data_IF_933774864859
#
_entry.id   IF_933774864859
#
_cell.length_a   1.000
_cell.length_b   1.000
_cell.length_c   1.000
_cell.angle_alpha   90.00
_cell.angle_beta   90.00
_cell.angle_gamma   90.00
#
_symmetry.space_group_name_H-M   'P 1'
#
loop_
_entity.id
_entity.type
_entity.pdbx_description
1 polymer ?
#
# COMPACT_ATOMS: atom_id res chain seq x y z
N UNK A 1 -27.53 1.66 5.43
CA UNK A 1 -26.24 0.23 5.49
C UNK A 1 -24.99 1.02 5.69
N UNK A 2 -24.24 0.99 6.86
CA UNK A 2 -22.40 1.33 6.37
C UNK A 2 -21.72 -0.03 6.15
N UNK A 3 -20.80 -0.21 5.11
CA UNK A 3 -19.98 -1.27 5.16
C UNK A 3 -18.71 -1.03 5.19
N UNK A 4 -17.79 -2.01 5.94
CA UNK A 4 -16.40 -1.41 5.65
C UNK A 4 -16.27 -3.32 5.42
N UNK A 5 -14.86 -2.83 3.90
CA UNK A 5 -14.66 -3.52 3.54
C UNK A 5 -13.01 -4.26 3.55
N UNK A 6 -12.51 -5.34 4.14
CA UNK A 6 -11.32 -5.38 4.13
C UNK A 6 -10.67 -6.43 2.35
N UNK A 7 -10.26 -5.12 2.05
CA UNK A 7 -9.83 -5.60 0.18
C UNK A 7 -8.41 -5.18 -0.02
N UNK A 8 -7.80 -5.30 -0.75
CA UNK A 8 -6.95 -4.61 -1.34
C UNK A 8 -7.26 -3.12 -1.19
N UNK A 9 -7.95 -2.46 -1.28
CA UNK A 9 -8.05 -1.27 -1.46
C UNK A 9 -8.33 -0.34 -3.46
N UNK A 10 -9.13 -1.53 -4.23
CA UNK A 10 -9.68 -1.12 -5.19
C UNK A 10 -9.48 0.14 -5.10
N UNK A 11 -9.38 0.63 -6.69
CA UNK A 11 -9.84 1.67 -6.89
C UNK A 11 -11.29 2.24 -6.85
N UNK A 12 -12.70 1.24 -7.07
CA UNK A 12 -13.42 0.93 -6.83
C UNK A 12 -14.11 1.03 -5.63
N UNK A 13 -13.02 1.01 -4.51
CA UNK A 13 -13.30 0.98 -3.36
C UNK A 13 -13.60 2.35 -2.89
N UNK A 14 -12.18 3.03 -3.46
CA UNK A 14 -12.31 4.59 -2.84
C UNK A 14 -12.91 5.23 -3.89
N UNK A 15 -13.61 5.47 -4.97
CA UNK A 15 -14.92 5.79 -5.65
C UNK A 15 -15.77 5.97 -4.72
N UNK A 16 -15.96 4.53 -4.45
CA UNK A 16 -17.64 4.60 -3.18
C UNK A 16 -17.55 5.12 -1.96
N UNK A 17 -16.34 4.79 -1.26
CA UNK A 17 -15.96 5.92 0.05
C UNK A 17 -16.15 7.11 -0.61
N UNK A 18 -15.32 7.78 -1.41
CA UNK A 18 -15.33 9.44 -2.02
C UNK A 18 -16.57 9.30 -2.37
N UNK A 19 -17.39 8.85 -3.23
CA UNK A 19 -18.83 9.41 -3.09
C UNK A 19 -19.65 8.94 -1.61
N UNK A 20 -19.17 8.59 -0.64
CA UNK A 20 -20.06 8.19 0.66
C UNK A 20 -21.13 7.10 0.70
N UNK A 21 -21.63 6.59 -1.06
CA UNK A 21 -22.17 5.47 -0.93
C UNK A 21 -22.02 4.10 -0.72
N UNK A 22 -22.29 3.17 0.26
CA UNK A 22 -22.23 1.78 -0.14
C UNK A 22 -21.35 1.80 0.84
N UNK A 23 -20.16 1.77 0.80
CA UNK A 23 -18.67 1.77 2.01
C UNK A 23 -18.24 3.04 2.66
N UNK A 24 -17.71 3.02 3.98
CA UNK A 24 -17.39 3.86 4.67
C UNK A 24 -15.44 3.78 4.70
N UNK A 25 -15.57 2.92 4.40
CA UNK A 25 -14.05 2.13 4.61
C UNK A 25 -13.42 1.49 3.83
N UNK A 26 -11.92 1.13 3.21
CA UNK A 26 -11.23 0.10 3.40
C UNK A 26 -9.94 -0.41 3.92
N UNK A 27 -9.43 -1.45 3.79
CA UNK A 27 -8.13 -1.44 4.18
C UNK A 27 -7.60 -1.51 3.17
N UNK A 28 -6.41 -0.71 2.76
CA UNK A 28 -5.86 -0.49 1.24
C UNK A 28 -4.24 -1.55 1.75
N UNK A 29 -3.69 -2.30 0.48
CA UNK A 29 -2.49 -2.60 0.48
C UNK A 29 -2.09 -1.69 -0.46
N UNK A 30 -0.85 -1.55 0.23
CA UNK A 30 0.41 -0.87 -0.54
C UNK A 30 1.25 -1.52 -1.89
N UNK A 31 0.48 -1.84 -2.77
CA UNK A 31 0.94 -2.72 -3.80
C UNK A 31 2.02 -2.60 -4.88
N UNK A 32 2.33 -1.24 -4.75
CA UNK A 32 3.86 -0.72 -5.21
C UNK A 32 4.70 -0.86 -4.48
N UNK A 33 4.35 -0.43 -2.93
CA UNK A 33 5.55 -1.16 -2.13
C UNK A 33 5.98 -2.69 -1.68
N UNK A 34 5.08 -3.50 -2.14
CA UNK A 34 4.98 -4.92 -2.03
C UNK A 34 5.92 -4.88 -2.90
N UNK A 35 5.77 -4.84 -4.25
CA UNK A 35 6.71 -5.25 -5.21
C UNK A 35 8.17 -4.63 -5.51
N UNK A 36 8.01 -3.57 -4.60
CA UNK A 36 9.74 -3.42 -4.80
C UNK A 36 10.27 -4.03 -3.39
N UNK A 37 9.57 -4.71 -2.21
CA UNK A 37 9.64 -5.47 -1.17
C UNK A 37 10.36 -7.02 -1.86
N UNK A 38 9.45 -7.64 -2.88
CA UNK A 38 9.46 -8.91 -3.33
C UNK A 38 11.31 -8.76 -4.35
N UNK A 39 10.81 -7.80 -5.12
CA UNK A 39 12.16 -7.29 -5.69
C UNK A 39 13.56 -7.47 -4.79
N UNK A 40 13.40 -6.57 -3.31
CA UNK A 40 14.45 -7.34 -2.03
C UNK A 40 14.62 -7.95 -1.57
N UNK A 41 13.65 -8.82 -1.60
CA UNK A 41 13.68 -10.44 -1.17
C UNK A 41 14.63 -11.44 -1.96
N UNK A 42 14.30 -11.04 -3.19
CA UNK A 42 14.58 -11.65 -4.37
C UNK A 42 16.36 -11.33 -4.72
N UNK A 43 16.49 -10.14 -4.55
CA UNK A 43 17.99 -9.34 -4.14
C UNK A 43 19.15 -10.32 -2.74
N UNK A 44 17.92 -10.77 -2.03
CA UNK A 44 19.08 -10.82 -0.61
C UNK A 44 19.02 -12.35 -0.98
N UNK A 45 18.24 -13.26 -1.06
CA UNK A 45 18.20 -14.78 -2.08
C UNK A 45 19.57 -14.59 -2.43
N UNK A 46 19.74 -14.11 -4.17
CA UNK A 46 20.69 -14.17 -4.77
C UNK A 46 21.84 -14.10 -4.35
N UNK A 47 21.78 -12.90 -3.22
CA UNK A 47 23.06 -12.59 -2.78
C UNK A 47 23.08 -13.64 -1.37
N UNK A 48 22.60 -14.71 -1.16
CA UNK A 48 22.56 -15.03 0.34
C UNK A 48 22.26 -14.99 1.34
N UNK A 49 21.77 -13.70 1.07
CA UNK A 49 21.54 -13.05 2.70
C UNK A 49 20.04 -13.47 3.48
N UNK A 50 20.01 -12.73 4.64
CA UNK A 50 18.49 -13.22 5.29
C UNK A 50 17.61 -12.38 4.48
N UNK A 51 16.50 -12.87 4.60
CA UNK A 51 14.94 -12.37 4.20
C UNK A 51 14.90 -11.05 5.06
N UNK A 52 14.15 -10.07 4.59
CA UNK A 52 13.96 -8.83 5.55
C UNK A 52 13.17 -8.96 6.63
N UNK A 53 11.81 -10.20 6.02
CA UNK A 53 11.01 -10.41 7.64
C UNK A 53 9.75 -8.85 7.60
N UNK A 54 10.23 -7.96 6.73
CA UNK A 54 9.28 -6.89 6.96
C UNK A 54 8.05 -7.57 6.48
N UNK A 55 6.87 -6.55 7.58
CA UNK A 55 5.52 -6.67 7.03
C UNK A 55 5.58 -5.51 6.80
N UNK A 56 4.31 -4.67 5.90
CA UNK A 56 4.11 -3.94 5.46
C UNK A 56 2.59 -3.48 6.91
N UNK A 57 2.60 -2.10 7.76
CA UNK A 57 1.34 -1.96 8.26
C UNK A 57 0.04 -2.02 7.77
N UNK A 58 -0.74 -2.41 8.36
CA UNK A 58 -2.19 -1.89 8.01
C UNK A 58 -2.63 -0.91 8.16
N UNK A 59 -2.86 0.26 6.80
CA UNK A 59 -3.84 1.34 6.60
C UNK A 59 -4.97 1.15 6.18
N UNK A 60 -5.75 1.39 6.95
CA UNK A 60 -7.55 2.19 7.05
C UNK A 60 -7.81 3.06 5.96
N UNK A 61 -8.33 3.02 5.05
CA UNK A 61 -8.90 4.65 4.40
C UNK A 61 -10.13 4.66 4.56
N UNK A 62 -10.78 5.62 4.70
CA UNK A 62 -11.81 5.85 5.01
C UNK A 62 -12.05 7.64 4.85
N UNK A 63 -13.71 8.28 4.86
CA UNK A 63 -13.65 9.83 4.24
C UNK A 63 -12.87 10.99 5.09
N UNK A 64 -12.27 10.11 5.83
CA UNK A 64 -11.28 11.41 6.81
C UNK A 64 -9.84 11.58 6.00
N UNK A 65 -9.45 10.29 5.43
CA UNK A 65 -7.87 9.83 4.67
C UNK A 65 -8.44 10.13 3.37
N UNK A 66 -9.60 9.79 2.34
CA UNK A 66 -9.04 9.18 1.73
C UNK A 66 -8.26 10.38 0.57
N UNK A 67 -8.72 11.74 0.70
CA UNK A 67 -7.80 12.48 -0.22
C UNK A 67 -6.57 12.81 0.00
N UNK A 68 -5.77 11.76 1.01
CA UNK A 68 -4.27 12.02 0.68
C UNK A 68 -3.88 10.29 0.43
N UNK A 69 -4.37 9.89 1.20
CA UNK A 69 -4.09 8.50 0.88
C UNK A 69 -4.47 7.42 -0.12
N UNK A 70 -5.18 7.90 -1.13
CA UNK A 70 -5.59 7.56 -2.53
C UNK A 70 -4.89 8.60 -3.86
N UNK A 71 -4.87 9.66 -3.43
CA UNK A 71 -4.47 10.67 -4.45
C UNK A 71 -5.80 10.91 -5.45
N UNK A 72 -5.62 11.44 -6.71
CA UNK A 72 -6.56 11.05 -7.68
C UNK A 72 -6.21 9.87 -8.15
N UNK A 73 -5.57 8.80 -8.05
CA UNK A 73 -5.49 7.61 -8.40
C UNK A 73 -5.95 6.60 -8.19
N UNK A 74 -6.57 6.61 -7.21
CA UNK A 74 -7.59 5.93 -6.38
C UNK A 74 -6.90 4.54 -5.87
N UNK A 75 -5.51 4.89 -5.75
CA UNK A 75 -4.57 3.61 -4.82
C UNK A 75 -3.95 3.99 -3.90
N UNK A 76 -3.53 3.15 -2.77
CA UNK A 76 -2.33 3.63 -1.95
C UNK A 76 -1.47 3.01 -2.38
N UNK A 77 -0.06 4.59 -2.28
CA UNK A 77 1.13 4.35 -2.29
C UNK A 77 1.54 5.12 -1.20
N UNK A 78 1.89 4.65 -0.16
CA UNK A 78 3.02 5.42 1.22
C UNK A 78 4.35 6.34 0.66
N UNK A 79 3.74 7.44 1.19
CA UNK A 79 4.93 8.54 1.26
C UNK A 79 5.76 8.08 2.18
N UNK A 80 6.17 7.15 2.34
CA UNK A 80 7.32 6.52 3.39
C UNK A 80 8.64 6.54 2.41
N UNK A 81 9.18 7.07 1.27
CA UNK A 81 10.52 7.18 0.54
C UNK A 81 10.41 5.74 0.36
N UNK A 82 10.11 5.04 0.32
CA UNK A 82 10.31 3.33 0.03
C UNK A 82 11.15 3.23 -0.91
N UNK A 83 11.10 3.94 -2.41
CA UNK A 83 11.76 4.05 -3.16
C UNK A 83 13.48 4.22 -2.92
N UNK A 84 13.28 5.22 -2.30
CA UNK A 84 15.12 5.92 -2.49
C UNK A 84 15.39 4.84 -0.90
N UNK A 85 14.65 3.95 -0.45
CA UNK A 85 15.21 3.19 0.58
C UNK A 85 16.03 1.61 0.28
N UNK A 86 15.07 1.34 -1.01
CA UNK A 86 15.29 0.34 -1.96
C UNK A 86 16.42 0.22 -2.71
N UNK A 87 16.46 1.86 -3.16
CA UNK A 87 17.47 1.97 -4.34
C UNK A 87 18.94 1.61 -3.38
N UNK A 88 18.61 2.45 -2.00
CA UNK A 88 20.12 2.86 -1.00
C UNK A 88 20.60 1.13 -0.88
N UNK A 89 19.99 0.28 -0.58
CA UNK A 89 19.72 -0.74 -0.35
C UNK A 89 20.88 -2.13 -1.42
N UNK A 90 20.36 -1.97 -2.63
CA UNK A 90 20.25 -2.54 -3.65
C UNK A 90 21.57 -2.11 -3.95
N UNK A 91 22.10 -0.40 -4.13
CA UNK A 91 23.55 0.33 -4.49
C UNK A 91 24.07 1.27 -3.44
N UNK A 92 24.01 1.03 -2.54
CA UNK A 92 25.28 1.68 -1.37
C UNK A 92 26.23 2.56 -1.64
#
# INVERSE_FOLDING_TARGET
>A
MRMLSAGDGSAAAFTRIRAGTFQVGTVAEPLSQQGWQLVDELNRLLARAPLSGYVAPVHLVSQDNIAFDGGPQGQYDPDNGYRNIYRHIWKP
#
